data_IF_924967902426
#
_entry.id   IF_924967902426
#
_cell.length_a   1.000
_cell.length_b   1.000
_cell.length_c   1.000
_cell.angle_alpha   90.00
_cell.angle_beta   90.00
_cell.angle_gamma   90.00
#
_symmetry.space_group_name_H-M   'P 1'
#
loop_
_entity.id
_entity.type
_entity.pdbx_description
1 polymer ?
#
# COMPACT_ATOMS: atom_id res chain seq x y z
N UNK A 1 34.21 -0.07 -9.29
CA UNK A 1 33.52 -0.63 -7.62
C UNK A 1 32.55 0.72 -7.34
N UNK A 2 31.20 0.62 -8.29
CA UNK A 2 30.42 2.20 -7.72
C UNK A 2 29.15 1.56 -6.94
N UNK A 3 29.21 2.44 -5.86
CA UNK A 3 28.15 2.01 -4.96
C UNK A 3 27.14 2.38 -5.38
N UNK A 4 26.58 1.09 -4.94
CA UNK A 4 25.18 0.84 -4.62
C UNK A 4 24.29 2.16 -4.08
N UNK A 5 23.15 2.85 -4.92
CA UNK A 5 22.58 3.48 -4.28
C UNK A 5 22.11 2.89 -3.35
N UNK A 6 21.82 3.25 -1.95
CA UNK A 6 20.98 2.71 -1.45
C UNK A 6 19.56 3.36 -1.26
N UNK A 7 18.63 2.56 -1.87
CA UNK A 7 17.42 2.59 -1.17
C UNK A 7 16.70 4.04 -1.60
N UNK A 8 16.24 4.43 -2.68
CA UNK A 8 15.25 5.38 -2.74
C UNK A 8 14.29 5.13 -2.06
N UNK A 9 14.19 5.82 -0.66
CA UNK A 9 13.58 6.10 0.32
C UNK A 9 13.04 7.67 -0.39
N UNK A 10 11.88 7.66 -1.02
CA UNK A 10 11.60 9.21 -2.28
C UNK A 10 11.70 10.28 -0.45
N UNK A 11 12.36 10.68 -0.14
CA UNK A 11 12.90 11.69 0.67
C UNK A 11 12.14 12.96 -0.08
N UNK A 12 10.61 12.87 -0.20
CA UNK A 12 10.03 13.97 -0.56
C UNK A 12 10.34 15.28 0.17
N UNK A 13 10.34 16.55 -0.59
CA UNK A 13 11.01 18.06 0.09
C UNK A 13 9.99 18.40 1.39
N UNK A 14 9.51 17.53 1.95
CA UNK A 14 8.89 17.73 3.12
C UNK A 14 8.94 16.80 4.68
N UNK A 15 9.89 16.06 5.03
CA UNK A 15 10.04 15.30 5.49
C UNK A 15 8.95 14.11 5.90
N UNK A 16 8.24 13.74 5.05
CA UNK A 16 7.14 12.75 4.60
C UNK A 16 7.61 11.67 4.08
N UNK A 17 7.76 10.57 4.59
CA UNK A 17 7.82 9.38 4.05
C UNK A 17 6.81 8.49 3.85
N UNK A 18 6.84 8.39 2.61
CA UNK A 18 6.03 7.77 1.81
C UNK A 18 5.79 6.09 0.97
N UNK A 19 4.79 5.31 1.28
CA UNK A 19 5.01 3.83 0.91
C UNK A 19 3.87 2.81 0.95
N UNK A 20 4.10 1.96 0.12
CA UNK A 20 3.31 1.33 0.07
C UNK A 20 3.44 -0.28 0.93
N UNK A 21 2.39 -0.23 2.19
CA UNK A 21 2.26 -0.77 3.29
C UNK A 21 1.54 -2.02 3.22
N UNK A 22 0.79 -1.77 1.95
CA UNK A 22 -0.22 -3.82 1.54
C UNK A 22 0.06 -3.15 -0.15
N UNK A 23 -0.13 -4.88 -0.71
CA UNK A 23 -0.63 -4.87 -2.27
C UNK A 23 -1.14 -6.24 -1.90
N UNK A 24 -2.34 -6.13 -2.44
CA UNK A 24 -3.53 -7.33 -2.18
C UNK A 24 -3.94 -7.49 -3.73
N UNK A 25 -3.36 -8.89 -4.18
CA UNK A 25 -4.06 -9.56 -6.10
C UNK A 25 -4.88 -10.42 -5.96
N UNK A 26 -5.90 -10.34 -6.75
CA UNK A 26 -6.26 -11.93 -6.69
C UNK A 26 -6.18 -11.94 -8.63
N UNK A 27 -5.47 -13.60 -8.77
CA UNK A 27 -5.36 -13.55 -9.89
C UNK A 27 -5.72 -15.32 -9.96
N UNK A 28 -6.71 -15.14 -11.05
CA UNK A 28 -7.17 -16.47 -11.89
C UNK A 28 -5.98 -17.57 -11.73
N UNK A 29 -6.49 -18.67 -10.84
CA UNK A 29 -5.80 -20.29 -10.63
C UNK A 29 -6.24 -20.67 -11.86
N UNK A 30 -4.73 -20.74 -12.68
CA UNK A 30 -4.45 -21.72 -13.57
C UNK A 30 -2.99 -22.57 -13.48
N UNK A 31 -2.20 -22.02 -13.23
CA UNK A 31 -0.80 -22.58 -12.56
C UNK A 31 0.01 -21.79 -11.41
N UNK A 32 1.04 -22.26 -10.78
CA UNK A 32 1.65 -21.78 -10.42
C UNK A 32 2.70 -20.73 -10.83
N UNK A 33 3.14 -21.05 -12.30
CA UNK A 33 3.77 -20.52 -13.39
C UNK A 33 2.69 -19.13 -14.02
N UNK A 34 1.70 -19.19 -13.29
CA UNK A 34 0.82 -17.97 -13.17
C UNK A 34 1.40 -16.79 -13.24
N UNK A 35 1.57 -17.52 -11.29
CA UNK A 35 1.61 -16.34 -10.50
C UNK A 35 3.22 -15.76 -10.15
N UNK A 36 3.84 -17.09 -10.95
CA UNK A 36 5.33 -16.27 -11.07
C UNK A 36 5.45 -15.29 -12.25
N UNK A 37 5.07 -15.70 -12.99
CA UNK A 37 4.76 -14.68 -14.22
C UNK A 37 4.10 -13.24 -13.74
N UNK A 38 3.01 -12.70 -13.18
CA UNK A 38 2.14 -11.80 -12.46
C UNK A 38 3.37 -11.47 -11.73
N UNK A 39 4.52 -12.41 -10.87
CA UNK A 39 5.30 -11.51 -9.51
C UNK A 39 6.81 -10.99 -10.21
N UNK A 40 6.61 -11.51 -11.55
CA UNK A 40 8.02 -11.78 -12.40
C UNK A 40 9.08 -12.57 -11.55
N UNK A 41 8.83 -13.32 -10.66
CA UNK A 41 9.50 -14.22 -10.19
C UNK A 41 10.12 -15.51 -10.96
N UNK A 42 11.01 -15.71 -11.12
CA UNK A 42 11.85 -17.08 -12.05
C UNK A 42 11.08 -18.16 -11.36
N UNK A 43 10.25 -18.79 -12.77
CA UNK A 43 9.55 -20.34 -12.53
C UNK A 43 10.22 -21.69 -13.21
N UNK A 44 10.30 -22.50 -12.57
CA UNK A 44 11.14 -23.95 -12.97
C UNK A 44 10.29 -25.04 -12.85
N UNK A 45 9.50 -25.59 -13.48
CA UNK A 45 8.85 -26.75 -13.43
C UNK A 45 9.06 -28.27 -12.50
N UNK A 46 10.35 -28.30 -12.56
CA UNK A 46 11.20 -29.11 -11.75
C UNK A 46 11.43 -28.86 -10.48
N UNK A 47 10.93 -27.43 -10.04
CA UNK A 47 11.31 -27.23 -8.49
C UNK A 47 10.48 -26.04 -8.52
N UNK A 48 9.27 -26.15 -8.54
CA UNK A 48 7.92 -24.82 -8.70
C UNK A 48 7.95 -23.79 -7.56
N UNK A 49 8.43 -24.02 -6.59
CA UNK A 49 8.81 -23.36 -5.48
C UNK A 49 10.25 -22.50 -5.31
N UNK A 50 11.30 -23.10 -6.04
CA UNK A 50 12.34 -22.43 -5.58
C UNK A 50 12.78 -20.77 -6.13
N UNK A 51 12.19 -20.71 -7.12
CA UNK A 51 12.18 -18.83 -7.02
C UNK A 51 11.58 -18.50 -6.11
N UNK A 52 10.06 -18.64 -5.37
CA UNK A 52 9.26 -18.25 -4.49
C UNK A 52 10.55 -18.28 -3.31
N UNK A 53 11.07 -19.27 -3.24
CA UNK A 53 11.62 -19.54 -1.68
C UNK A 53 12.78 -18.61 -1.90
N UNK A 54 13.19 -18.02 -2.89
CA UNK A 54 14.34 -17.25 -3.83
C UNK A 54 14.08 -15.44 -2.92
N UNK A 55 13.26 -15.42 -3.31
CA UNK A 55 12.67 -13.85 -2.99
C UNK A 55 11.97 -13.87 -1.37
N UNK A 56 12.01 -14.99 -0.93
CA UNK A 56 11.67 -14.88 0.31
C UNK A 56 10.03 -14.91 0.74
N UNK A 57 9.04 -15.59 -0.29
CA UNK A 57 7.80 -15.80 -0.85
C UNK A 57 7.20 -15.57 0.82
N UNK A 58 7.84 -16.79 1.57
CA UNK A 58 6.64 -16.89 2.99
C UNK A 58 6.89 -15.70 3.83
N UNK A 59 7.71 -14.75 3.75
CA UNK A 59 8.18 -13.80 4.76
C UNK A 59 6.93 -13.01 3.93
N UNK A 60 7.25 -12.34 2.64
CA UNK A 60 6.89 -11.66 1.53
C UNK A 60 5.21 -11.43 1.33
N UNK A 61 4.87 -12.62 0.81
CA UNK A 61 3.54 -12.87 0.04
C UNK A 61 2.74 -14.07 1.09
N UNK A 62 1.80 -13.89 1.16
CA UNK A 62 0.78 -14.71 1.61
C UNK A 62 -0.33 -15.05 0.38
N UNK A 63 -0.17 -16.16 -0.18
CA UNK A 63 -0.87 -16.73 -0.87
C UNK A 63 -2.21 -17.38 -0.11
N UNK A 64 -3.15 -16.93 -0.19
CA UNK A 64 -4.63 -18.23 -0.01
C UNK A 64 -4.93 -18.96 -1.35
N UNK A 65 -5.12 -20.09 -1.49
CA UNK A 65 -5.57 -20.74 -2.20
C UNK A 65 -6.86 -21.28 -2.15
N UNK A 66 -7.64 -21.44 -3.21
CA UNK A 66 -9.35 -21.31 -3.73
C UNK A 66 -9.28 -21.82 -4.62
N UNK A 67 -10.67 -22.94 -4.70
CA UNK A 67 -10.47 -23.58 -6.24
C UNK A 67 -10.47 -22.75 -7.26
N UNK A 68 -10.34 -21.58 -7.47
CA UNK A 68 -10.60 -20.54 -8.90
C UNK A 68 -9.72 -19.40 -8.60
N UNK A 69 -9.01 -19.42 -7.66
CA UNK A 69 -8.08 -18.11 -7.44
C UNK A 69 -7.06 -18.37 -6.66
N UNK A 70 -5.94 -17.14 -6.69
CA UNK A 70 -5.03 -17.09 -5.76
C UNK A 70 -4.74 -15.55 -5.44
N UNK A 71 -5.25 -15.72 -3.72
CA UNK A 71 -5.31 -14.51 -3.36
C UNK A 71 -4.12 -14.16 -2.84
N UNK A 72 -2.69 -13.00 -3.38
CA UNK A 72 -1.46 -12.75 -3.08
C UNK A 72 -1.06 -11.71 -2.19
N UNK A 73 -1.32 -12.08 -1.19
CA UNK A 73 -0.96 -10.54 -0.39
C UNK A 73 0.78 -10.18 0.42
N UNK A 74 1.12 -8.92 -0.11
CA UNK A 74 2.08 -8.69 0.60
C UNK A 74 1.60 -7.23 1.85
N UNK A 75 2.23 -7.42 3.01
CA UNK A 75 1.96 -6.74 4.04
C UNK A 75 3.28 -5.90 4.88
N UNK A 76 3.45 -4.64 5.02
CA UNK A 76 4.67 -3.97 5.91
C UNK A 76 5.76 -4.30 5.49
N UNK A 77 6.85 -5.18 6.28
CA UNK A 77 7.77 -5.92 5.66
C UNK A 77 8.06 -6.86 4.45
N UNK A 78 6.84 -7.20 3.85
CA UNK A 78 6.83 -8.44 3.01
C UNK A 78 6.27 -7.02 1.46
N UNK A 79 5.82 -5.95 1.39
CA UNK A 79 6.11 -4.57 0.75
C UNK A 79 7.36 -4.28 0.66
N UNK A 80 8.37 -4.47 1.57
CA UNK A 80 9.79 -3.79 1.63
C UNK A 80 10.52 -4.51 1.42
N UNK A 81 10.69 -6.13 1.54
CA UNK A 81 11.31 -6.80 0.56
C UNK A 81 11.04 -7.25 -0.86
N UNK A 82 9.65 -7.30 -1.28
CA UNK A 82 9.44 -7.45 -2.21
C UNK A 82 9.72 -6.23 -3.41
N UNK A 83 10.08 -4.96 -2.80
CA UNK A 83 10.57 -3.46 -3.13
C UNK A 83 12.03 -4.21 -3.66
N UNK A 84 13.03 -4.60 -2.49
CA UNK A 84 14.07 -5.16 -2.48
C UNK A 84 14.11 -5.89 -3.78
N UNK A 85 13.50 -6.70 -3.64
CA UNK A 85 13.09 -7.73 -4.85
C UNK A 85 13.04 -6.90 -6.72
N UNK A 86 12.01 -6.04 -6.49
CA UNK A 86 11.32 -5.07 -7.66
C UNK A 86 13.06 -4.50 -8.31
N UNK A 87 13.58 -3.87 -7.39
CA UNK A 87 14.79 -3.21 -7.56
C UNK A 87 15.95 -3.84 -7.94
N UNK A 88 16.14 -5.43 -7.78
CA UNK A 88 17.11 -5.95 -7.98
C UNK A 88 17.01 -6.51 -9.79
N UNK A 89 15.86 -6.42 -9.88
CA UNK A 89 15.05 -6.26 -11.50
C UNK A 89 15.38 -5.02 -12.47
N UNK A 90 15.82 -3.57 -11.52
CA UNK A 90 15.58 -2.59 -11.88
C UNK A 90 14.34 -1.92 -12.46
N UNK A 91 13.23 -2.88 -11.66
CA UNK A 91 12.09 -2.59 -11.40
C UNK A 91 11.47 -1.38 -10.06
N UNK A 92 10.84 -0.80 -9.87
CA UNK A 92 10.03 -0.11 -9.29
C UNK A 92 8.42 -0.75 -9.42
N UNK A 93 7.60 -0.14 -8.27
CA UNK A 93 6.21 -0.48 -7.84
C UNK A 93 5.51 0.49 -9.08
N UNK A 94 5.97 1.22 -9.76
CA UNK A 94 4.63 1.91 -10.84
C UNK A 94 5.04 0.84 -11.97
N UNK A 95 6.25 0.62 -12.21
CA UNK A 95 6.65 -0.36 -13.44
C UNK A 95 5.71 -2.01 -13.06
N UNK A 96 6.54 -2.36 -11.88
CA UNK A 96 5.50 -3.43 -11.61
C UNK A 96 4.01 -3.43 -12.03
N UNK A 97 3.26 -2.12 -11.25
CA UNK A 97 1.60 -2.28 -11.96
C UNK A 97 1.46 -1.98 -12.92
N UNK A 98 2.34 -1.54 -13.79
CA UNK A 98 2.30 -1.22 -15.15
C UNK A 98 1.89 -3.03 -16.26
N UNK A 99 3.13 -3.44 -15.32
CA UNK A 99 3.28 -4.81 -16.08
C UNK A 99 2.31 -6.07 -15.51
N UNK A 100 1.96 -6.03 -14.03
CA UNK A 100 0.94 -7.29 -14.35
C UNK A 100 -0.43 -6.75 -14.49
N UNK A 101 -0.98 -5.46 -15.05
CA UNK A 101 -1.99 -4.68 -15.66
C UNK A 101 -2.43 -5.82 -17.48
N UNK A 102 -1.31 -6.06 -17.92
CA UNK A 102 -0.97 -7.14 -18.73
C UNK A 102 -1.92 -8.50 -18.52
N UNK A 103 -1.85 -9.02 -17.36
CA UNK A 103 -2.75 -10.13 -16.93
C UNK A 103 -3.74 -9.99 -16.28
N UNK A 104 -4.66 -11.29 -16.39
CA UNK A 104 -6.11 -11.20 -15.32
C UNK A 104 -5.84 -10.76 -14.05
N UNK A 105 -5.45 -10.06 -13.79
CA UNK A 105 -5.27 -9.69 -11.94
C UNK A 105 -6.25 -8.65 -11.62
N UNK A 106 -6.72 -8.52 -10.38
CA UNK A 106 -7.56 -7.63 -9.67
C UNK A 106 -7.10 -7.12 -8.89
N UNK A 107 -6.95 -5.80 -8.79
CA UNK A 107 -6.60 -5.37 -7.62
C UNK A 107 -6.88 -4.97 -6.35
N UNK A 108 -6.68 -5.74 -5.59
CA UNK A 108 -8.08 -5.50 -4.60
C UNK A 108 -7.64 -4.75 -2.95
N UNK A 109 -6.56 -4.37 -2.75
CA UNK A 109 -6.00 -3.59 -1.89
C UNK A 109 -4.42 -2.90 -2.44
N UNK A 110 -4.33 -1.47 -2.18
CA UNK A 110 -3.58 -0.92 -1.94
C UNK A 110 -3.59 -0.18 -0.79
N UNK A 111 -2.43 -0.49 0.63
CA UNK A 111 -2.42 0.17 1.34
C UNK A 111 -1.18 1.47 1.03
N UNK A 112 -1.50 2.61 1.45
CA UNK A 112 -0.44 4.09 1.53
C UNK A 112 -0.06 3.50 3.24
N UNK A 113 0.93 4.13 3.53
CA UNK A 113 1.72 4.42 4.57
C UNK A 113 2.70 5.81 4.52
N UNK A 114 2.26 7.20 5.31
CA UNK A 114 3.15 7.55 5.77
C UNK A 114 3.51 8.18 7.28
N UNK A 115 4.74 8.16 7.44
CA UNK A 115 5.94 8.58 8.21
C UNK A 115 6.13 9.88 8.58
N UNK A 116 5.75 10.70 8.76
CA UNK A 116 5.70 12.22 9.80
C UNK A 116 6.40 12.22 10.71
N UNK A 117 7.87 12.52 10.16
CA UNK A 117 9.00 13.01 11.55
C UNK A 117 8.80 14.09 12.12
N UNK A 118 8.02 15.16 11.28
CA UNK A 118 7.91 16.76 11.47
C UNK A 118 6.98 17.11 12.39
N UNK A 119 5.75 16.07 12.62
CA UNK A 119 4.61 16.00 13.17
C UNK A 119 3.08 17.24 12.66
N UNK A 120 3.46 17.02 11.59
CA UNK A 120 2.82 18.16 10.21
C UNK A 120 1.53 18.53 10.77
N UNK A 121 0.92 17.29 11.28
CA UNK A 121 -0.80 17.28 11.51
C UNK A 121 -0.48 17.44 13.56
N UNK A 122 -0.74 17.75 13.82
CA UNK A 122 -0.92 17.75 15.22
C UNK A 122 -2.38 16.82 15.43
N UNK A 123 -1.96 15.55 15.93
CA UNK A 123 -3.44 14.01 16.50
C UNK A 123 -3.76 14.49 17.14
N UNK A 124 -4.03 15.25 18.27
CA UNK A 124 -5.04 15.84 18.95
C UNK A 124 -5.76 16.76 18.68
N UNK A 125 -5.33 17.50 17.93
CA UNK A 125 -6.43 18.88 17.30
C UNK A 125 -7.27 18.31 16.18
N UNK A 126 -6.27 17.00 14.97
CA UNK A 126 -7.36 16.70 14.13
C UNK A 126 -8.51 15.43 14.91
N UNK A 127 -8.36 14.95 16.20
CA UNK A 127 -9.09 14.38 17.01
C UNK A 127 -10.28 15.28 17.53
N UNK A 128 -10.05 16.42 17.75
CA UNK A 128 -11.37 17.47 18.15
C UNK A 128 -11.92 17.77 17.26
N UNK A 129 -11.09 18.18 16.13
CA UNK A 129 -11.83 18.69 14.73
C UNK A 129 -12.62 17.50 14.73
N UNK A 130 -12.34 15.84 14.59
CA UNK A 130 -13.05 14.74 14.11
C UNK A 130 -14.56 14.65 15.14
N UNK A 131 -14.05 14.47 16.79
CA UNK A 131 -15.25 14.83 17.74
C UNK A 131 -16.14 15.66 17.43
N UNK A 132 -16.01 16.70 16.73
CA UNK A 132 -16.92 18.09 16.31
C UNK A 132 -17.79 17.57 15.02
N UNK A 133 -17.63 16.96 14.40
CA UNK A 133 -17.93 16.55 12.69
C UNK A 133 -17.12 17.54 11.63
N UNK A 134 -15.91 17.85 12.23
CA UNK A 134 -16.13 19.14 10.75
C UNK A 134 -14.66 18.12 10.04
N UNK A 135 -15.60 17.76 9.17
CA UNK A 135 -15.03 16.89 8.32
C UNK A 135 -15.79 17.18 6.73
N UNK A 136 -15.36 16.85 5.77
CA UNK A 136 -16.02 17.32 4.31
C UNK A 136 -16.86 15.63 4.11
N UNK A 137 -18.04 16.05 3.76
CA UNK A 137 -19.15 15.16 3.78
C UNK A 137 -18.66 13.97 2.68
N UNK A 138 -18.11 14.32 1.66
CA UNK A 138 -17.79 13.92 0.37
C UNK A 138 -17.41 12.34 0.81
N UNK A 139 -16.84 12.16 1.99
CA UNK A 139 -16.42 10.76 2.11
C UNK A 139 -17.36 10.18 3.20
N UNK A 140 -17.64 9.09 3.47
CA UNK A 140 -18.61 8.17 3.94
C UNK A 140 -17.35 8.02 5.19
N UNK A 141 -17.21 8.26 6.42
CA UNK A 141 -16.82 8.69 7.61
C UNK A 141 -17.69 8.11 8.61
N UNK A 142 -17.52 6.55 8.66
CA UNK A 142 -17.90 5.89 9.59
C UNK A 142 -16.69 6.62 10.76
N UNK A 143 -17.23 7.20 11.82
CA UNK A 143 -16.50 7.04 13.04
C UNK A 143 -16.79 6.07 13.98
N UNK A 144 -15.93 5.08 14.28
CA UNK A 144 -16.48 4.08 15.03
C UNK A 144 -15.73 4.41 16.01
N UNK A 145 -15.76 5.96 16.99
CA UNK A 145 -15.20 5.58 18.27
C UNK A 145 -14.35 5.01 18.90
N UNK A 146 -13.27 4.40 18.50
CA UNK A 146 -12.76 3.64 18.79
C UNK A 146 -11.36 4.49 19.63
N UNK A 147 -11.77 4.54 21.07
CA UNK A 147 -11.10 5.54 21.96
C UNK A 147 -9.30 4.77 22.33
N UNK A 148 -8.75 3.85 21.38
CA UNK A 148 -7.28 3.88 21.47
C UNK A 148 -6.69 5.47 21.69
N UNK A 149 -6.43 5.75 22.81
CA UNK A 149 -6.34 7.16 22.73
C UNK A 149 -5.43 8.18 21.77
N UNK A 150 -5.04 7.64 21.13
CA UNK A 150 -4.34 8.37 20.00
C UNK A 150 -4.45 8.13 18.87
N UNK A 151 -5.65 7.36 18.10
CA UNK A 151 -5.58 6.73 16.77
C UNK A 151 -7.23 7.36 16.56
N UNK A 152 -7.27 8.19 15.43
CA UNK A 152 -8.61 8.60 14.14
C UNK A 152 -8.43 7.57 13.10
N UNK A 153 -9.66 6.62 12.93
CA UNK A 153 -9.88 6.22 12.55
C UNK A 153 -11.12 6.76 11.65
N UNK A 154 -10.93 7.31 10.08
CA UNK A 154 -12.15 7.91 9.38
C UNK A 154 -12.56 6.33 8.28
N UNK A 155 -13.87 6.21 8.12
CA UNK A 155 -14.35 5.34 7.83
C UNK A 155 -14.69 3.81 8.01
N UNK A 156 -15.29 2.75 7.64
CA UNK A 156 -15.68 1.62 8.18
C UNK A 156 -14.35 0.62 7.31
N UNK A 157 -14.38 -0.66 8.30
CA UNK A 157 -13.12 -1.69 7.73
C UNK A 157 -14.14 -2.49 6.02
N UNK A 158 -15.45 -1.58 5.59
CA UNK A 158 -16.53 -2.12 4.53
C UNK A 158 -16.31 -1.59 3.00
N UNK A 159 -15.87 -0.21 3.95
CA UNK A 159 -15.75 1.08 2.84
C UNK A 159 -14.41 0.53 1.64
N UNK A 160 -14.58 1.42 0.74
CA UNK A 160 -13.24 1.28 -0.29
C UNK A 160 -11.98 2.22 0.20
N UNK A 161 -12.35 2.92 1.13
CA UNK A 161 -11.47 3.88 2.00
C UNK A 161 -11.31 4.00 3.52
N UNK A 162 -10.43 3.69 4.40
CA UNK A 162 -10.20 3.78 5.17
C UNK A 162 -9.28 4.04 5.84
N UNK A 163 -9.22 5.70 6.33
CA UNK A 163 -7.95 5.99 7.26
C UNK A 163 -7.84 6.06 8.77
N UNK A 164 -6.52 5.61 8.84
CA UNK A 164 -5.92 6.18 10.31
C UNK A 164 -4.65 6.97 10.37
N UNK A 165 -4.72 7.88 11.14
CA UNK A 165 -4.11 8.67 11.68
C UNK A 165 -3.44 8.31 13.01
N UNK A 166 -2.21 8.45 13.46
CA UNK A 166 -1.77 7.75 14.89
C UNK A 166 -0.25 8.65 15.35
N UNK A 167 -0.23 8.73 16.49
CA UNK A 167 1.33 9.00 17.34
C UNK A 167 1.71 7.73 17.17
N UNK A 168 3.04 7.33 16.55
CA UNK A 168 3.82 6.00 16.75
C UNK A 168 5.57 6.77 17.18
N UNK A 169 5.34 6.73 18.56
CA UNK A 169 6.67 6.84 19.17
C UNK A 169 7.28 8.40 19.28
N UNK A 170 7.78 8.36 18.02
CA UNK A 170 8.61 9.74 17.81
C UNK A 170 7.86 10.65 16.67
N UNK A 171 6.97 9.91 15.66
CA UNK A 171 6.72 10.39 14.89
C UNK A 171 4.97 10.31 14.61
N UNK A 172 4.58 10.83 13.39
CA UNK A 172 3.03 10.22 13.32
C UNK A 172 2.93 9.56 12.38
N UNK A 173 1.92 8.81 12.29
CA UNK A 173 1.75 7.86 10.81
C UNK A 173 0.32 8.17 10.65
N UNK A 174 0.06 8.13 9.36
CA UNK A 174 -0.65 7.97 8.16
C UNK A 174 -1.20 6.72 7.37
N UNK A 175 -2.30 5.96 7.83
CA UNK A 175 -2.41 4.89 6.70
C UNK A 175 -3.77 4.82 5.77
N UNK A 176 -4.06 4.96 4.74
CA UNK A 176 -4.67 5.08 3.96
C UNK A 176 -4.53 3.39 3.08
N UNK A 177 -6.25 3.16 3.63
CA UNK A 177 -6.59 1.68 3.26
C UNK A 177 -7.55 1.69 1.97
N UNK A 178 -7.10 2.05 0.47
CA UNK A 178 -7.75 1.65 -0.66
C UNK A 178 -8.55 -0.12 -0.92
N UNK A 179 -9.57 -0.09 -0.95
CA UNK A 179 -10.27 -1.51 -2.00
C UNK A 179 -10.68 -1.09 -3.00
N UNK A 180 -10.47 -1.88 -3.97
CA UNK A 180 -11.26 -2.61 -5.47
C UNK A 180 -11.25 -1.28 -6.03
N UNK A 181 -12.01 -0.30 -6.28
CA UNK A 181 -12.04 0.68 -7.28
C UNK A 181 -10.98 1.21 -7.14
N UNK A 182 -10.87 1.85 -5.49
CA UNK A 182 -9.94 2.91 -4.49
C UNK A 182 -8.77 2.05 -5.19
N UNK A 183 -8.53 1.16 -4.46
CA UNK A 183 -7.00 0.31 -5.00
C UNK A 183 -7.04 0.68 -6.15
N UNK A 184 -7.52 0.00 -7.29
CA UNK A 184 -7.24 0.08 -8.85
C UNK A 184 -6.80 2.19 -9.06
N UNK A 185 -7.45 3.02 -8.71
CA UNK A 185 -7.53 4.27 -8.77
C UNK A 185 -5.79 4.56 -8.27
N UNK A 186 -5.69 4.39 -7.52
CA UNK A 186 -4.04 4.42 -6.78
C UNK A 186 -2.98 4.27 -7.86
N UNK A 187 -3.04 2.67 -8.20
CA UNK A 187 -2.44 1.97 -9.45
C UNK A 187 -2.41 2.98 -10.52
N UNK A 188 -3.61 3.56 -10.64
CA UNK A 188 -3.38 4.16 -12.73
C UNK A 188 -3.06 5.90 -12.12
N UNK A 189 -3.00 6.14 -10.98
CA UNK A 189 -2.30 7.54 -10.82
C UNK A 189 -1.06 7.09 -10.65
N UNK A 190 -0.39 6.27 -10.01
CA UNK A 190 0.81 5.80 -10.04
C UNK A 190 1.88 5.64 -11.16
N UNK A 191 0.88 4.67 -12.29
CA UNK A 191 1.17 4.26 -13.41
C UNK A 191 1.30 5.58 -14.67
N UNK A 192 0.56 6.86 -14.68
CA UNK A 192 0.64 8.10 -14.96
C UNK A 192 1.68 8.78 -14.37
N UNK A 193 2.64 8.35 -13.41
CA UNK A 193 3.86 8.76 -13.10
C UNK A 193 4.01 9.54 -11.71
N UNK A 194 2.58 9.79 -10.78
CA UNK A 194 2.23 10.62 -9.64
C UNK A 194 3.44 10.00 -8.78
N UNK A 195 3.27 10.34 -7.98
CA UNK A 195 4.81 9.91 -6.74
C UNK A 195 3.48 9.84 -5.56
N UNK A 196 3.49 8.78 -5.02
CA UNK A 196 2.55 8.20 -4.20
C UNK A 196 2.42 9.69 -2.77
N UNK A 197 3.46 10.25 -2.70
CA UNK A 197 2.89 11.87 -1.22
C UNK A 197 1.97 11.91 -2.03
N UNK A 198 1.94 12.72 -3.17
CA UNK A 198 0.72 13.79 -4.48
C UNK A 198 -0.09 12.92 -4.31
N UNK A 199 -0.70 11.35 -4.49
CA UNK A 199 -1.41 10.64 -4.75
C UNK A 199 -2.03 11.11 -3.02
N UNK A 200 -1.41 10.87 -2.28
CA UNK A 200 -1.75 10.53 -0.68
C UNK A 200 -2.59 12.18 -0.04
N UNK A 201 -1.77 13.02 -0.92
CA UNK A 201 -2.24 14.55 -0.60
C UNK A 201 -3.37 15.00 -0.69
N UNK A 202 -3.88 14.52 -2.61
CA UNK A 202 -5.39 14.27 -2.43
C UNK A 202 -6.65 14.10 -1.30
N UNK A 203 -6.48 12.57 -1.26
CA UNK A 203 -6.72 12.60 0.05
C UNK A 203 -7.01 13.06 1.33
N UNK A 204 -5.67 13.55 1.50
CA UNK A 204 -5.52 14.03 2.90
C UNK A 204 -6.53 15.45 2.78
N UNK A 205 -6.23 16.51 1.71
CA UNK A 205 -7.00 17.63 1.55
C UNK A 205 -8.90 17.25 1.19
N UNK A 206 -8.67 16.55 0.93
CA UNK A 206 -10.21 15.88 0.90
C UNK A 206 -11.35 15.60 1.92
N UNK A 207 -10.27 15.15 3.28
CA UNK A 207 -10.77 15.26 4.63
C UNK A 207 -10.80 16.15 5.51
N UNK A 208 -9.73 16.82 5.52
CA UNK A 208 -9.14 17.90 6.57
C UNK A 208 -9.02 19.07 5.71
N UNK A 209 -10.06 20.16 4.99
CA UNK A 209 -9.62 21.23 4.31
C UNK A 209 -8.77 22.02 5.50
N UNK A 210 -8.32 22.84 4.75
CA UNK A 210 -7.77 24.48 5.57
C UNK A 210 -8.97 24.56 6.64
#
# INVERSE_FOLDING_TARGET
>A
MNEIKSVEQVKNTENLAVYIDRCGLVVKKETLKTISEVLGIPYNPLSPGAGFDSVGWRSVVKCLDNEHVYHILMIGEGCREFEKYLLSQGMDWNLFFEKILEYEVKIRRINLAIDDQQKVYNISDLLKRAKRGVFNQKISVDYDGSTDERIITLGSIQSNLLMKFYERYNMNRYEFKFREKQAMKIVQESIKGNDLLSIAKEFLHDVFPE
#
